data_IF_995510848703
#
_entry.id   IF_995510848703
#
_cell.length_a   1.000
_cell.length_b   1.000
_cell.length_c   1.000
_cell.angle_alpha   90.00
_cell.angle_beta   90.00
_cell.angle_gamma   90.00
#
_symmetry.space_group_name_H-M   'P 1'
#
loop_
_entity.id
_entity.type
_entity.pdbx_description
1 polymer ?
#
# COMPACT_ATOMS: atom_id res chain seq x y z
N UNK A 1 18.18 -8.41 -1.03
CA UNK A 1 17.31 -8.80 -0.17
C UNK A 1 16.20 -9.07 -0.30
N UNK A 2 15.23 -9.74 -0.44
CA UNK A 2 13.88 -10.01 -0.98
C UNK A 2 13.12 -9.58 0.08
N UNK A 3 12.34 -8.18 -0.03
CA UNK A 3 11.75 -7.33 0.57
C UNK A 3 10.14 -7.99 1.43
N UNK A 4 10.20 -9.29 1.16
CA UNK A 4 8.69 -10.09 2.16
C UNK A 4 8.00 -9.64 1.17
N UNK A 5 6.47 -9.77 2.06
CA UNK A 5 5.23 -9.58 1.23
C UNK A 5 5.28 -8.06 1.74
N UNK A 6 5.70 -7.52 2.68
CA UNK A 6 5.68 -6.40 3.07
C UNK A 6 6.69 -5.25 3.09
N UNK A 7 7.07 -4.30 2.85
CA UNK A 7 7.76 -3.38 2.65
C UNK A 7 8.16 -1.83 2.88
N UNK A 8 8.67 -0.89 3.73
CA UNK A 8 9.13 0.38 3.40
C UNK A 8 9.64 0.72 1.76
N UNK A 9 9.43 1.22 0.91
CA UNK A 9 10.34 2.10 -0.24
C UNK A 9 9.93 3.87 -0.25
N UNK A 10 11.13 4.26 -0.61
CA UNK A 10 10.73 5.81 -0.93
C UNK A 10 10.40 6.00 -2.10
N UNK A 11 9.38 7.08 -2.84
CA UNK A 11 9.10 7.11 -3.96
C UNK A 11 8.80 8.99 -4.23
N UNK A 12 9.35 9.31 -5.65
CA UNK A 12 9.42 10.83 -5.76
C UNK A 12 8.47 11.18 -6.52
N UNK A 13 7.84 12.12 -5.87
CA UNK A 13 6.39 12.37 -6.44
C UNK A 13 6.26 13.72 -7.98
N UNK A 14 5.74 13.72 -8.48
CA UNK A 14 5.42 14.94 -9.63
C UNK A 14 6.05 15.88 -9.19
N UNK A 15 5.79 16.26 -8.14
CA UNK A 15 6.40 17.71 -7.40
C UNK A 15 7.94 17.77 -6.96
N UNK A 16 8.29 16.59 -7.28
CA UNK A 16 9.60 16.25 -6.78
C UNK A 16 10.01 15.94 -5.48
N UNK A 17 8.90 15.88 -4.35
CA UNK A 17 9.04 15.54 -2.67
C UNK A 17 9.25 14.23 -3.22
N UNK A 18 9.92 13.68 -2.31
CA UNK A 18 10.08 12.59 -1.63
C UNK A 18 9.24 11.94 -0.53
N UNK A 19 8.61 10.91 -0.77
CA UNK A 19 7.35 10.43 0.43
C UNK A 19 7.58 8.94 0.45
N UNK A 20 7.83 8.13 1.65
CA UNK A 20 7.55 7.03 2.30
C UNK A 20 6.57 6.63 2.11
N UNK A 21 6.76 5.10 1.81
CA UNK A 21 5.19 4.57 1.70
C UNK A 21 5.69 3.01 1.91
N UNK A 22 4.84 2.61 2.82
CA UNK A 22 4.70 1.30 2.87
C UNK A 22 3.51 0.54 1.90
N UNK A 23 4.30 -0.88 1.42
CA UNK A 23 3.47 -1.04 0.50
C UNK A 23 3.27 -2.59 0.87
N UNK A 24 2.37 -3.57 0.37
CA UNK A 24 2.03 -5.40 0.47
C UNK A 24 2.34 -5.49 -1.59
N UNK A 25 3.21 -6.59 -1.22
CA UNK A 25 3.67 -6.67 -2.79
C UNK A 25 2.81 -8.22 -3.22
N UNK A 26 2.22 -8.35 -4.23
CA UNK A 26 1.59 -9.56 -4.90
C UNK A 26 2.54 -10.57 -4.63
N UNK A 27 1.41 -11.78 -3.92
CA UNK A 27 2.37 -12.64 -3.77
C UNK A 27 3.38 -13.62 -4.97
N UNK A 28 2.32 -13.09 -6.51
CA UNK A 28 2.84 -14.28 -7.52
C UNK A 28 3.50 -13.06 -8.57
N UNK A 29 2.77 -12.17 -9.02
CA UNK A 29 3.51 -10.85 -9.56
C UNK A 29 4.41 -10.01 -8.75
N UNK A 30 4.62 -9.96 -7.92
CA UNK A 30 5.39 -8.90 -6.88
C UNK A 30 5.31 -7.29 -7.56
N UNK A 31 3.79 -7.36 -7.95
CA UNK A 31 3.55 -5.72 -7.74
C UNK A 31 3.17 -5.09 -6.49
N UNK A 32 3.73 -3.70 -6.36
CA UNK A 32 3.60 -3.15 -5.05
C UNK A 32 2.64 -2.17 -5.26
N UNK A 33 1.71 -2.49 -3.91
CA UNK A 33 0.38 -1.68 -3.70
C UNK A 33 0.75 -1.17 -2.10
N UNK A 34 0.35 -0.26 -2.59
CA UNK A 34 0.36 1.45 -1.27
C UNK A 34 -0.74 0.77 -0.47
N UNK A 35 -0.54 0.78 0.69
CA UNK A 35 -1.24 0.39 1.98
C UNK A 35 -2.40 1.22 2.63
N UNK A 36 -2.00 2.61 1.80
CA UNK A 36 -2.62 3.62 2.63
C UNK A 36 -3.52 4.38 1.02
N UNK A 37 -3.39 4.10 0.28
CA UNK A 37 -3.74 4.62 -1.06
C UNK A 37 -4.91 3.78 -2.10
N UNK A 38 -4.09 2.29 -1.87
CA UNK A 38 -4.52 1.06 -2.83
C UNK A 38 -3.81 1.35 -4.24
N UNK A 39 -2.55 2.54 -4.45
CA UNK A 39 -2.06 2.57 -5.75
C UNK A 39 -1.19 1.37 -5.87
N UNK A 40 -1.20 0.86 -7.01
CA UNK A 40 -0.17 -0.12 -7.27
C UNK A 40 1.07 0.91 -7.98
N UNK A 41 2.33 0.79 -7.16
CA UNK A 41 3.59 1.53 -7.63
C UNK A 41 4.06 1.26 -8.67
N UNK A 42 3.83 -0.10 -9.38
CA UNK A 42 4.64 -0.52 -10.70
C UNK A 42 3.80 -0.40 -11.79
N UNK A 43 2.20 -0.17 -11.71
CA UNK A 43 1.29 0.24 -12.87
C UNK A 43 0.38 1.44 -12.27
N UNK A 44 0.51 2.53 -12.82
CA UNK A 44 -0.57 3.85 -12.25
C UNK A 44 -1.64 3.40 -12.43
N UNK A 45 -2.53 2.72 -13.46
CA UNK A 45 -3.38 2.73 -14.09
C UNK A 45 -3.96 1.39 -13.24
N UNK A 46 -3.24 0.71 -12.09
CA UNK A 46 -3.95 -0.30 -11.71
C UNK A 46 -4.15 0.41 -10.24
N UNK A 47 -5.44 0.12 -9.20
CA UNK A 47 -5.83 0.54 -7.77
C UNK A 47 -6.74 -0.37 -7.38
N UNK A 48 -6.56 -0.53 -6.22
CA UNK A 48 -7.16 -1.55 -5.35
C UNK A 48 -8.11 -0.49 -4.48
N UNK A 49 -9.55 -1.00 -4.16
CA UNK A 49 -10.36 -0.67 -3.09
C UNK A 49 -9.87 -0.30 -2.02
N UNK A 50 -9.54 0.24 -0.99
CA UNK A 50 -9.16 0.67 0.04
C UNK A 50 -10.22 0.98 0.89
N UNK A 51 -10.42 0.31 2.46
CA UNK A 51 -11.30 0.36 3.44
C UNK A 51 -10.54 0.61 4.69
N UNK A 52 -11.57 1.45 5.41
CA UNK A 52 -11.39 2.17 6.41
C UNK A 52 -11.47 1.14 7.47
N UNK A 53 -10.05 1.17 8.09
CA UNK A 53 -9.74 0.38 9.28
C UNK A 53 -9.85 1.22 10.85
N UNK A 54 -10.47 0.67 11.69
CA UNK A 54 -10.83 0.97 13.05
C UNK A 54 -9.78 0.20 14.37
N UNK A 55 -9.55 0.50 15.21
CA UNK A 55 -9.06 -0.49 16.46
C UNK A 55 -10.53 -0.23 17.70
N UNK A 56 -10.92 -0.86 17.95
CA UNK A 56 -11.27 -0.72 19.19
C UNK A 56 -10.73 -1.96 20.32
N UNK A 57 -9.90 -1.56 20.66
CA UNK A 57 -9.14 -2.53 22.50
C UNK A 57 -8.49 -3.00 21.32
N UNK A 58 -9.29 -4.47 21.71
CA UNK A 58 -7.64 -5.28 20.84
C UNK A 58 -8.70 -6.16 19.45
N UNK A 59 -9.89 -5.60 19.21
CA UNK A 59 -10.42 -5.96 17.72
C UNK A 59 -10.04 -4.80 16.65
N UNK A 60 -9.86 -5.41 15.38
CA UNK A 60 -9.81 -4.75 13.99
C UNK A 60 -11.17 -4.86 13.56
N UNK A 61 -11.79 -3.67 13.47
CA UNK A 61 -12.87 -3.36 12.59
C UNK A 61 -12.23 -2.83 11.27
N UNK A 62 -13.18 -3.65 10.08
CA UNK A 62 -13.22 -3.03 8.90
C UNK A 62 -14.38 -2.35 7.92
N UNK A 63 -14.33 -1.38 7.48
CA UNK A 63 -15.95 -0.59 7.63
C UNK A 63 -16.00 -0.44 5.73
N UNK A 64 -16.93 -1.77 5.26
CA UNK A 64 -17.11 -1.51 3.80
C UNK A 64 -18.49 -0.66 4.03
N UNK A 65 -18.46 0.53 2.96
CA UNK A 65 -19.56 1.10 2.60
C UNK A 65 -19.90 1.13 1.19
#
# INVERSE_FOLDING_TARGET
MSRGLIGGTTITNEDGSDENVLYVASPIYKQRFNLVTGQCLDDKSIILDTYKVELEGSDVIVKYN
#
